data_IF_189891765589
#
_entry.id   IF_189891765589
#
_cell.length_a   1.000
_cell.length_b   1.000
_cell.length_c   1.000
_cell.angle_alpha   90.00
_cell.angle_beta   90.00
_cell.angle_gamma   90.00
#
_symmetry.space_group_name_H-M   'P 1'
#
loop_
_entity.id
_entity.type
_entity.pdbx_description
1 polymer ?
#
# COMPACT_ATOMS: atom_id res chain seq x y z
N UNK A 1 13.85 29.76 -0.42
CA UNK A 1 13.75 28.77 0.35
C UNK A 1 13.26 27.47 -0.23
N UNK A 2 13.31 26.80 -0.98
CA UNK A 2 12.46 25.86 -1.54
C UNK A 2 12.42 24.49 -0.95
N UNK A 3 10.83 24.52 -0.92
CA UNK A 3 10.16 23.48 -0.44
C UNK A 3 10.97 22.02 -0.78
N UNK A 4 11.88 21.12 -0.39
CA UNK A 4 12.16 20.04 -0.78
C UNK A 4 11.08 19.06 -0.41
N UNK A 5 11.19 18.01 -1.14
CA UNK A 5 10.13 16.73 -0.96
C UNK A 5 11.37 15.81 0.21
N UNK A 6 10.92 15.44 1.40
CA UNK A 6 11.72 14.35 2.13
C UNK A 6 11.05 13.47 1.68
N UNK A 7 12.09 12.51 0.31
CA UNK A 7 12.16 11.33 -0.22
C UNK A 7 12.06 10.30 0.56
N UNK A 8 13.07 9.71 1.20
CA UNK A 8 13.25 8.86 2.13
C UNK A 8 12.37 8.99 3.32
N UNK A 9 11.82 10.16 3.55
CA UNK A 9 10.65 9.91 4.30
C UNK A 9 9.35 9.35 3.63
N UNK A 10 9.11 9.57 2.55
CA UNK A 10 7.99 9.28 1.92
C UNK A 10 8.14 7.60 1.15
N UNK A 11 9.68 7.09 0.69
CA UNK A 11 9.91 5.84 0.45
C UNK A 11 9.83 4.92 1.93
N UNK A 12 10.29 5.52 2.92
CA UNK A 12 9.76 4.66 4.11
C UNK A 12 8.38 4.49 4.61
N UNK A 13 7.57 5.43 4.21
CA UNK A 13 6.27 5.54 4.68
C UNK A 13 5.31 4.41 3.69
N UNK A 14 5.95 4.69 2.46
CA UNK A 14 5.38 3.72 1.21
C UNK A 14 5.76 1.88 1.61
N UNK A 15 6.86 1.72 2.35
CA UNK A 15 7.80 0.34 2.56
C UNK A 15 6.88 -0.24 3.87
N UNK A 16 6.22 0.52 4.59
CA UNK A 16 5.09 0.50 5.62
C UNK A 16 4.04 0.23 5.27
N UNK A 17 3.82 0.89 4.59
CA UNK A 17 2.30 0.41 4.00
C UNK A 17 2.38 -0.98 3.43
N UNK A 18 3.24 -1.09 2.77
CA UNK A 18 3.47 -2.56 1.93
C UNK A 18 3.30 -3.39 2.88
N UNK A 19 3.88 -3.18 4.02
CA UNK A 19 4.12 -4.21 5.20
C UNK A 19 2.94 -4.53 6.03
N UNK A 20 2.09 -3.49 6.16
CA UNK A 20 1.01 -3.69 6.64
C UNK A 20 -0.47 -4.15 5.88
N UNK A 21 -0.56 -3.97 4.54
CA UNK A 21 -1.08 -4.81 3.64
C UNK A 21 -0.57 -6.12 3.87
N UNK A 22 0.54 -7.02 3.81
CA UNK A 22 1.14 -8.50 3.65
C UNK A 22 0.35 -8.96 5.29
N UNK A 23 0.21 -8.19 6.67
CA UNK A 23 0.04 -8.01 7.40
C UNK A 23 -1.50 -8.36 7.80
N UNK A 24 -2.59 -7.44 6.63
CA UNK A 24 -3.93 -7.70 6.92
C UNK A 24 -3.95 -9.11 5.50
N UNK A 25 -3.09 -9.10 4.79
CA UNK A 25 -3.80 -10.77 3.63
C UNK A 25 -3.07 -11.59 4.59
N UNK A 26 -2.58 -11.66 5.27
CA UNK A 26 -2.11 -13.13 6.45
C UNK A 26 -3.40 -12.75 7.74
N UNK A 27 -4.16 -12.33 7.74
CA UNK A 27 -5.50 -12.60 8.56
C UNK A 27 -6.04 -13.41 8.44
N UNK A 28 -6.14 -15.04 8.98
CA UNK A 28 -6.89 -16.06 8.38
C UNK A 28 -8.29 -15.99 9.14
N UNK A 29 -9.38 -16.56 8.68
CA UNK A 29 -10.44 -16.41 9.12
C UNK A 29 -10.17 -17.38 10.46
N UNK A 30 -11.08 -17.71 11.11
CA UNK A 30 -10.89 -18.74 12.18
C UNK A 30 -11.75 -19.90 11.59
N UNK A 31 -11.14 -20.92 11.69
CA UNK A 31 -11.43 -22.30 10.90
C UNK A 31 -12.53 -22.85 12.14
N UNK A 32 -13.53 -23.50 11.80
CA UNK A 32 -14.71 -23.99 12.56
C UNK A 32 -15.39 -23.52 13.52
N UNK A 33 -16.75 -23.14 13.01
CA UNK A 33 -18.37 -22.41 13.83
C UNK A 33 -19.29 -23.60 13.49
N UNK A 34 -19.18 -24.35 14.17
CA UNK A 34 -20.20 -25.18 14.33
C UNK A 34 -20.67 -26.14 13.64
N UNK A 35 -21.86 -26.75 14.27
CA UNK A 35 -22.46 -27.91 13.12
C UNK A 35 -23.28 -27.22 12.19
N UNK A 36 -23.09 -27.77 11.14
CA UNK A 36 -23.82 -27.64 9.71
C UNK A 36 -24.79 -27.31 9.48
N UNK A 37 -25.82 -27.96 10.52
CA UNK A 37 -27.44 -27.48 10.74
C UNK A 37 -27.96 -26.19 11.08
N UNK A 38 -26.92 -25.41 11.45
CA UNK A 38 -27.80 -24.22 11.77
C UNK A 38 -27.61 -23.31 10.59
N UNK A 39 -28.41 -22.24 10.49
CA UNK A 39 -28.36 -21.16 9.63
C UNK A 39 -28.10 -19.63 9.91
N UNK A 40 -27.30 -19.69 11.30
CA UNK A 40 -26.68 -19.29 12.14
C UNK A 40 -25.09 -19.40 11.74
N UNK A 41 -24.53 -20.60 11.96
CA UNK A 41 -23.27 -20.80 11.38
C UNK A 41 -23.16 -20.47 9.82
N UNK A 42 -24.00 -20.65 8.93
CA UNK A 42 -24.01 -20.69 7.67
C UNK A 42 -23.75 -19.00 7.69
N UNK A 43 -24.51 -18.21 8.24
CA UNK A 43 -24.69 -16.52 8.12
C UNK A 43 -23.25 -15.95 8.69
N UNK A 44 -22.63 -16.56 9.47
CA UNK A 44 -21.13 -16.54 10.07
C UNK A 44 -20.26 -16.49 9.48
N UNK A 45 -20.09 -17.38 8.34
CA UNK A 45 -19.30 -17.94 7.70
C UNK A 45 -19.08 -17.28 6.37
N UNK A 46 -20.64 -16.97 5.95
CA UNK A 46 -20.60 -16.18 4.74
C UNK A 46 -20.16 -14.43 5.42
N UNK A 47 -20.53 -14.32 6.05
CA UNK A 47 -19.52 -13.08 7.30
C UNK A 47 -17.91 -12.52 7.03
N UNK A 48 -17.41 -13.94 7.07
CA UNK A 48 -16.19 -14.12 7.41
C UNK A 48 -15.51 -13.74 5.88
N UNK A 49 -16.19 -14.58 5.04
CA UNK A 49 -15.70 -14.66 3.52
C UNK A 49 -15.86 -13.22 2.98
N UNK A 50 -16.34 -12.27 3.24
CA UNK A 50 -17.21 -11.08 2.82
C UNK A 50 -15.58 -10.52 3.61
N UNK A 51 -15.34 -10.53 5.02
CA UNK A 51 -14.56 -9.31 5.72
C UNK A 51 -13.08 -10.00 5.46
N UNK A 52 -13.35 -10.94 4.82
CA UNK A 52 -11.89 -11.60 3.64
C UNK A 52 -11.34 -11.21 2.67
N UNK A 53 -12.57 -11.05 1.76
CA UNK A 53 -12.61 -10.40 0.51
C UNK A 53 -12.17 -8.83 0.67
N UNK A 54 -13.16 -8.06 1.77
CA UNK A 54 -12.60 -6.94 1.78
C UNK A 54 -11.41 -6.43 2.44
N UNK A 55 -10.54 -7.19 3.27
CA UNK A 55 -9.68 -7.34 3.48
C UNK A 55 -8.16 -7.54 2.47
N UNK A 56 -8.64 -8.69 1.68
CA UNK A 56 -7.66 -8.55 0.53
C UNK A 56 -7.83 -7.45 -0.34
N UNK A 57 -9.12 -7.14 -0.51
CA UNK A 57 -9.10 -5.44 -1.40
C UNK A 57 -8.69 -4.56 -0.85
N UNK A 58 -8.67 -4.43 0.40
CA UNK A 58 -8.07 -3.40 0.55
C UNK A 58 -6.62 -3.19 0.73
N UNK A 59 -5.78 -4.62 1.34
CA UNK A 59 -4.39 -4.65 0.83
C UNK A 59 -3.82 -4.83 -0.61
N UNK A 60 -4.83 -4.90 -1.16
CA UNK A 60 -4.35 -4.36 -3.08
C UNK A 60 -4.23 -3.07 -3.42
N UNK A 61 -5.33 -2.07 -2.77
CA UNK A 61 -5.29 -0.89 -2.95
C UNK A 61 -4.39 -0.57 -2.24
N UNK A 62 -3.50 -0.58 -1.07
CA UNK A 62 -2.77 0.21 -0.45
C UNK A 62 -1.34 -0.37 -0.96
N UNK A 63 -1.39 -1.53 -1.25
CA UNK A 63 0.35 -1.52 -2.06
C UNK A 63 0.61 -1.12 -2.99
N UNK A 64 -1.10 -1.21 -4.31
CA UNK A 64 -0.95 0.09 -5.55
C UNK A 64 -0.70 1.02 -5.40
N UNK A 65 -1.28 1.88 -4.38
CA UNK A 65 -0.59 3.59 -3.79
C UNK A 65 0.97 3.50 -3.47
N UNK A 66 1.30 2.31 -2.62
CA UNK A 66 2.50 2.19 -2.23
C UNK A 66 3.44 2.35 -3.08
N UNK A 67 3.33 1.54 -4.55
CA UNK A 67 4.07 1.19 -5.65
C UNK A 67 3.94 2.53 -6.71
N UNK A 68 2.68 3.31 -6.58
CA UNK A 68 2.39 4.73 -7.05
C UNK A 68 3.63 5.84 -6.67
N UNK A 69 3.24 6.06 -5.17
CA UNK A 69 4.34 6.91 -4.46
C UNK A 69 6.00 6.21 -4.44
N UNK A 70 6.29 5.15 -4.71
CA UNK A 70 7.32 4.94 -4.89
C UNK A 70 7.83 5.73 -6.79
N UNK A 71 7.15 5.38 -7.22
CA UNK A 71 7.13 5.69 -8.55
C UNK A 71 7.34 7.09 -9.34
N UNK A 72 6.30 8.02 -8.35
CA UNK A 72 6.15 9.43 -8.60
C UNK A 72 7.32 9.89 -7.68
N UNK A 73 8.16 9.54 -6.37
CA UNK A 73 9.45 9.77 -6.49
C UNK A 73 10.51 9.93 -6.88
N UNK A 74 10.80 8.44 -7.45
CA UNK A 74 12.02 8.25 -8.69
C UNK A 74 11.94 9.33 -9.57
N UNK A 75 10.86 9.57 -10.23
CA UNK A 75 10.54 10.61 -11.50
C UNK A 75 11.10 11.90 -10.88
N UNK A 76 10.50 12.48 -9.50
CA UNK A 76 10.91 13.66 -9.30
C UNK A 76 12.59 13.50 -8.77
N UNK A 77 13.11 12.78 -8.15
CA UNK A 77 14.38 12.71 -8.24
C UNK A 77 15.19 13.06 -9.83
N UNK A 78 14.85 12.05 -10.61
CA UNK A 78 14.87 12.60 -12.02
C UNK A 78 14.71 13.82 -12.34
N UNK A 79 13.62 13.94 -12.56
CA UNK A 79 13.36 15.46 -12.65
C UNK A 79 14.55 16.54 -11.82
N UNK A 80 14.42 16.44 -10.93
CA UNK A 80 15.92 17.38 -10.20
C UNK A 80 16.89 17.65 -10.90
N UNK A 81 17.48 16.04 -11.04
CA UNK A 81 18.98 16.19 -11.20
C UNK A 81 18.92 16.47 -12.81
N UNK A 82 17.57 16.40 -13.95
CA UNK A 82 17.73 17.12 -15.12
C UNK A 82 17.85 18.30 -15.10
N UNK A 83 17.27 19.29 -13.60
CA UNK A 83 17.27 20.54 -13.42
C UNK A 83 18.29 21.20 -13.38
N UNK A 84 18.88 20.46 -12.40
CA UNK A 84 19.97 20.81 -11.82
C UNK A 84 21.44 20.78 -13.35
N UNK A 85 21.57 19.98 -14.10
CA UNK A 85 22.13 19.59 -15.04
C UNK A 85 21.66 20.84 -15.72
N UNK A 86 20.46 21.27 -16.48
CA UNK A 86 20.37 22.71 -16.97
C UNK A 86 20.89 23.61 -16.54
N UNK A 87 20.99 23.74 -15.33
CA UNK A 87 21.20 25.23 -14.58
C UNK A 87 22.69 25.37 -14.57
N UNK A 88 23.11 24.04 -14.43
CA UNK A 88 25.09 24.12 -14.27
C UNK A 88 25.35 24.88 -16.17
N UNK A 89 24.86 24.23 -16.96
CA UNK A 89 24.58 24.64 -18.73
C UNK A 89 24.45 26.23 -18.62
N UNK A 90 23.38 26.89 -18.12
CA UNK A 90 23.18 28.28 -18.34
C UNK A 90 24.29 29.16 -17.24
N UNK A 91 24.70 28.32 -16.56
CA UNK A 91 25.81 28.95 -16.08
C UNK A 91 27.57 29.00 -15.82
N UNK A 92 27.38 28.61 -17.43
CA UNK A 92 28.44 27.93 -18.04
C UNK A 92 28.93 29.41 -19.46
#
# INVERSE_FOLDING_TARGET
MGLRVDTAGVQAMAARWGVSAGELQQAEAPTGLGLSCQTSAAAVDAAHADVAAFIAGLGAQVSGHADGVTAADASYLAQEAESASALSAVSE
#
